data_IF_876842171981
#
_entry.id   IF_876842171981
#
_cell.length_a   1.000
_cell.length_b   1.000
_cell.length_c   1.000
_cell.angle_alpha   90.00
_cell.angle_beta   90.00
_cell.angle_gamma   90.00
#
_symmetry.space_group_name_H-M   'P 1'
#
loop_
_entity.id
_entity.type
_entity.pdbx_description
1 polymer ?
#
# COMPACT_ATOMS: atom_id res chain seq x y z
N UNK A 1 19.11 49.14 -41.25
CA UNK A 1 17.91 47.86 -41.28
C UNK A 1 18.57 46.50 -40.28
N UNK A 2 19.88 46.01 -40.87
CA UNK A 2 20.72 44.78 -40.32
C UNK A 2 20.85 44.24 -38.96
N UNK A 3 20.78 45.62 -37.79
CA UNK A 3 21.58 45.83 -36.78
C UNK A 3 20.20 45.54 -35.87
N UNK A 4 19.31 46.08 -36.20
CA UNK A 4 17.88 46.24 -35.30
C UNK A 4 17.65 44.95 -35.30
N UNK A 5 17.49 44.06 -36.39
CA UNK A 5 17.01 42.34 -36.15
C UNK A 5 17.76 41.58 -35.62
N UNK A 6 18.95 41.75 -35.16
CA UNK A 6 19.89 41.40 -34.52
C UNK A 6 19.51 41.69 -33.33
N UNK A 7 19.31 42.83 -32.73
CA UNK A 7 19.57 43.11 -31.60
C UNK A 7 17.87 42.55 -30.68
N UNK A 8 17.20 42.72 -32.00
CA UNK A 8 15.68 42.33 -31.81
C UNK A 8 15.77 40.64 -31.25
N UNK A 9 16.71 40.02 -31.65
CA UNK A 9 16.69 38.88 -31.96
C UNK A 9 17.40 37.93 -30.45
N UNK A 10 18.79 38.77 -30.00
CA UNK A 10 19.03 38.80 -28.84
C UNK A 10 18.22 39.46 -27.64
N UNK A 11 17.83 40.01 -27.53
CA UNK A 11 16.78 40.75 -26.75
C UNK A 11 15.71 39.85 -26.19
N UNK A 12 15.35 39.49 -27.32
CA UNK A 12 13.82 37.78 -27.32
C UNK A 12 14.56 36.78 -26.85
N UNK A 13 15.54 35.98 -27.03
CA UNK A 13 16.27 35.22 -26.40
C UNK A 13 16.83 35.41 -25.01
N UNK A 14 17.40 36.91 -24.75
CA UNK A 14 17.94 37.07 -22.96
C UNK A 14 16.70 36.78 -22.47
N UNK A 15 15.11 37.21 -22.77
CA UNK A 15 14.17 37.66 -22.53
C UNK A 15 13.19 35.67 -22.37
N UNK A 16 13.60 35.00 -23.15
CA UNK A 16 12.78 33.83 -23.08
C UNK A 16 13.79 33.29 -22.19
N UNK A 17 15.45 33.36 -21.93
CA UNK A 17 16.17 32.58 -20.81
C UNK A 17 15.57 33.21 -19.26
N UNK A 18 15.23 34.24 -19.37
CA UNK A 18 15.27 34.96 -18.20
C UNK A 18 13.63 34.10 -17.47
N UNK A 19 12.78 34.11 -18.40
CA UNK A 19 11.19 33.42 -18.37
C UNK A 19 11.38 31.87 -17.61
N UNK A 20 12.13 31.48 -18.56
CA UNK A 20 12.26 29.56 -18.59
C UNK A 20 12.50 29.49 -17.14
N UNK A 21 13.89 30.43 -16.59
CA UNK A 21 14.46 30.24 -15.37
C UNK A 21 13.21 31.15 -14.02
N UNK A 22 12.54 31.89 -14.62
CA UNK A 22 11.64 32.38 -13.51
C UNK A 22 10.60 31.15 -13.24
N UNK A 23 10.19 30.22 -14.39
CA UNK A 23 9.26 29.32 -14.65
C UNK A 23 9.65 28.11 -13.50
N UNK A 24 11.39 27.58 -13.72
CA UNK A 24 11.92 26.65 -13.19
C UNK A 24 12.11 27.61 -11.74
N UNK A 25 12.09 28.27 -11.12
CA UNK A 25 12.44 28.84 -9.90
C UNK A 25 10.90 28.55 -9.18
N UNK A 26 10.00 29.35 -10.05
CA UNK A 26 8.38 28.88 -9.33
C UNK A 26 8.27 27.71 -8.99
N UNK A 27 8.28 26.64 -10.00
CA UNK A 27 8.18 25.42 -9.73
C UNK A 27 8.80 24.95 -8.45
N UNK A 28 9.89 25.05 -8.60
CA UNK A 28 10.87 24.80 -7.06
C UNK A 28 10.12 25.33 -5.92
N UNK A 29 9.87 26.32 -5.86
CA UNK A 29 9.07 26.97 -4.84
C UNK A 29 7.87 26.38 -4.82
N UNK A 30 6.97 25.94 -5.76
CA UNK A 30 5.69 25.53 -5.30
C UNK A 30 5.95 24.12 -5.07
N UNK A 31 6.71 23.52 -5.55
CA UNK A 31 7.81 21.81 -5.14
C UNK A 31 7.87 21.83 -3.43
N UNK A 32 8.44 23.48 -3.27
CA UNK A 32 8.68 23.26 -1.80
C UNK A 32 7.61 23.71 -0.78
N UNK A 33 6.93 24.15 -1.30
CA UNK A 33 5.65 24.93 -0.56
C UNK A 33 4.55 24.54 -0.53
N UNK A 34 4.47 23.30 -1.64
CA UNK A 34 2.48 22.76 -1.63
C UNK A 34 3.35 21.36 -1.11
N UNK A 35 3.02 21.04 -0.51
CA UNK A 35 3.12 19.45 0.35
C UNK A 35 2.10 18.31 -0.69
N UNK A 36 2.80 17.27 -1.48
CA UNK A 36 1.94 16.78 -2.65
C UNK A 36 0.39 16.45 -1.50
N UNK A 37 -0.67 16.76 -2.00
CA UNK A 37 -1.82 16.23 -1.69
C UNK A 37 -2.03 15.06 -1.66
N UNK A 38 -1.99 14.24 -0.76
CA UNK A 38 -1.52 13.18 -0.67
C UNK A 38 -2.11 12.23 -1.51
N UNK A 39 -1.19 11.97 -2.62
CA UNK A 39 -0.81 10.80 -2.82
C UNK A 39 0.32 9.63 -2.70
N UNK A 40 -0.46 9.12 -1.78
CA UNK A 40 0.14 7.81 -1.06
C UNK A 40 -0.04 6.70 -2.52
N UNK A 41 1.10 6.80 -2.72
CA UNK A 41 0.95 5.25 -3.33
C UNK A 41 0.24 4.74 -2.65
N UNK A 42 -0.16 3.64 -3.64
CA UNK A 42 -0.78 2.04 -2.69
C UNK A 42 0.79 1.43 -2.53
N UNK A 43 1.50 1.84 -2.60
CA UNK A 43 3.22 1.42 -1.55
C UNK A 43 2.63 1.04 -0.46
N UNK A 44 2.13 0.07 0.12
CA UNK A 44 1.75 -0.04 1.44
C UNK A 44 3.33 0.17 2.43
N UNK A 45 2.89 1.49 2.93
CA UNK A 45 4.54 1.99 3.74
C UNK A 45 4.70 0.30 4.45
N UNK A 46 6.05 -0.03 4.59
CA UNK A 46 6.43 -0.81 5.52
C UNK A 46 6.04 -0.06 6.89
N UNK A 47 4.61 -0.36 7.34
CA UNK A 47 4.14 -0.04 8.71
C UNK A 47 5.41 -0.11 9.68
N UNK A 48 5.51 1.47 10.24
CA UNK A 48 6.58 1.26 11.44
C UNK A 48 6.33 0.06 12.16
N UNK A 49 7.67 -1.15 12.86
CA UNK A 49 7.24 -2.04 12.86
C UNK A 49 6.72 -1.96 14.36
N UNK A 50 5.74 -0.74 14.59
CA UNK A 50 4.31 -1.25 15.69
C UNK A 50 3.79 -2.73 15.25
N UNK A 51 4.09 -3.75 16.15
CA UNK A 51 3.07 -4.43 16.31
C UNK A 51 1.92 -4.70 15.70
N UNK A 52 2.18 -5.65 14.15
CA UNK A 52 1.37 -5.84 13.57
C UNK A 52 0.28 -7.32 13.93
N UNK A 53 -0.52 -6.94 14.29
CA UNK A 53 -1.81 -7.22 14.31
C UNK A 53 -2.37 -7.90 12.85
N UNK A 54 -2.10 -9.66 12.95
CA UNK A 54 -2.38 -10.51 12.22
C UNK A 54 -3.55 -11.32 12.18
N UNK A 55 -4.64 -11.54 11.45
CA UNK A 55 -5.80 -12.22 11.64
C UNK A 55 -5.40 -13.64 10.93
N UNK A 56 -5.40 -14.63 11.39
CA UNK A 56 -5.36 -16.07 10.90
C UNK A 56 -6.06 -17.23 11.11
N UNK A 57 -6.79 -17.67 10.17
CA UNK A 57 -7.56 -19.39 10.43
C UNK A 57 -6.67 -20.15 10.98
N UNK A 58 -7.22 -20.91 12.39
CA UNK A 58 -6.38 -21.89 12.69
C UNK A 58 -6.92 -23.39 12.64
N UNK A 59 -6.32 -24.52 12.26
CA UNK A 59 -6.92 -25.47 12.19
C UNK A 59 -7.46 -26.16 13.12
N UNK A 60 -8.37 -26.67 13.62
CA UNK A 60 -8.85 -27.26 15.16
C UNK A 60 -9.32 -28.73 14.84
N UNK A 61 -9.65 -29.01 13.73
CA UNK A 61 -10.04 -30.63 13.83
C UNK A 61 -11.19 -30.69 12.51
N UNK A 62 -11.49 -32.43 12.36
CA UNK A 62 -12.45 -32.87 11.11
C UNK A 62 -13.21 -33.58 11.73
N UNK A 63 -14.53 -33.19 11.63
CA UNK A 63 -15.63 -34.02 12.18
C UNK A 63 -16.52 -34.69 10.97
N UNK A 64 -17.11 -35.48 10.73
CA UNK A 64 -17.41 -36.44 9.71
C UNK A 64 -19.13 -36.28 10.24
N UNK A 65 -20.28 -35.70 9.40
CA UNK A 65 -21.93 -35.63 10.15
C UNK A 65 -22.37 -36.46 8.44
N UNK A 66 -22.32 -37.65 8.72
CA UNK A 66 -22.82 -38.69 7.49
C UNK A 66 -22.37 -38.61 6.14
N UNK A 67 -22.74 -38.23 5.47
CA UNK A 67 -21.80 -37.96 3.61
C UNK A 67 -21.38 -36.94 3.66
N UNK A 68 -20.70 -36.01 4.67
CA UNK A 68 -20.68 -34.39 4.91
C UNK A 68 -19.25 -34.82 6.09
N UNK A 69 -18.33 -34.36 5.22
CA UNK A 69 -16.88 -33.96 6.17
C UNK A 69 -16.65 -32.17 6.22
N UNK A 70 -16.38 -31.97 7.69
CA UNK A 70 -16.67 -30.63 7.94
C UNK A 70 -15.31 -30.42 8.84
N UNK A 71 -14.59 -29.61 7.94
CA UNK A 71 -13.26 -29.09 8.72
C UNK A 71 -13.64 -27.95 9.88
N UNK A 72 -13.02 -27.66 10.92
CA UNK A 72 -13.56 -26.75 12.09
C UNK A 72 -12.11 -25.99 12.01
N UNK A 73 -12.26 -24.83 11.61
CA UNK A 73 -11.08 -23.73 11.80
C UNK A 73 -11.74 -22.33 13.08
N UNK A 74 -10.60 -22.01 13.90
CA UNK A 74 -10.44 -20.75 14.65
C UNK A 74 -9.88 -19.65 14.10
N UNK A 75 -10.40 -18.74 14.12
CA UNK A 75 -9.77 -17.25 13.88
C UNK A 75 -9.10 -16.72 15.09
N UNK A 76 -7.83 -16.86 15.26
CA UNK A 76 -6.56 -16.46 15.98
C UNK A 76 -6.47 -15.19 15.57
N UNK A 77 -6.04 -13.92 16.44
CA UNK A 77 -5.33 -12.65 16.59
C UNK A 77 -3.90 -12.80 16.64
N UNK A 78 -2.81 -12.84 16.05
CA UNK A 78 -1.45 -12.90 16.60
C UNK A 78 -0.97 -11.20 16.25
N UNK A 79 0.28 -11.04 17.60
CA UNK A 79 0.74 -9.69 17.51
C UNK A 79 1.92 -10.68 17.49
N UNK A 80 2.80 -9.32 16.41
CA UNK A 80 4.23 -10.00 16.14
C UNK A 80 5.62 -8.67 16.67
N UNK A 81 6.50 -8.70 16.45
CA UNK A 81 7.63 -7.94 17.26
C UNK A 81 7.80 -7.36 15.84
N UNK A 82 9.04 -6.82 16.26
CA UNK A 82 9.44 -5.75 15.24
C UNK A 82 10.16 -6.55 14.32
N UNK A 83 10.14 -7.77 14.85
CA UNK A 83 11.34 -8.49 13.74
C UNK A 83 10.20 -9.81 13.14
N UNK A 84 9.40 -9.66 13.49
CA UNK A 84 8.21 -10.44 12.87
C UNK A 84 7.76 -12.35 13.55
N UNK A 85 8.68 -12.08 15.26
CA UNK A 85 8.67 -12.96 16.08
C UNK A 85 6.94 -12.95 16.53
N UNK A 86 6.22 -14.06 16.54
CA UNK A 86 5.48 -14.32 17.48
C UNK A 86 5.60 -14.03 18.76
N UNK A 87 4.84 -12.64 19.69
CA UNK A 87 4.46 -12.37 20.99
C UNK A 87 3.54 -13.37 21.99
N UNK A 88 2.48 -12.54 21.05
CA UNK A 88 1.19 -13.48 21.39
C UNK A 88 0.20 -13.94 20.46
N UNK A 89 -0.81 -15.22 20.91
CA UNK A 89 -1.88 -15.43 19.96
C UNK A 89 -2.80 -15.78 20.69
N UNK A 90 -3.81 -15.09 20.61
CA UNK A 90 -5.13 -15.36 20.77
C UNK A 90 -6.58 -15.47 20.34
N UNK A 91 -7.76 -16.12 20.89
CA UNK A 91 -8.81 -16.73 19.95
C UNK A 91 -9.55 -15.16 19.79
N UNK A 92 -10.47 -15.24 18.78
CA UNK A 92 -10.94 -14.14 18.75
C UNK A 92 -12.47 -14.20 18.57
N UNK A 93 -12.94 -15.62 18.91
CA UNK A 93 -14.05 -16.45 19.45
C UNK A 93 -15.19 -16.56 17.86
N UNK A 94 -14.35 -15.69 16.76
CA UNK A 94 -15.06 -16.69 15.22
C UNK A 94 -14.65 -17.63 15.15
N UNK A 95 -15.59 -19.14 14.88
CA UNK A 95 -15.45 -20.23 13.92
C UNK A 95 -15.64 -20.02 12.33
N UNK A 96 -15.03 -20.71 11.86
CA UNK A 96 -15.27 -20.99 10.07
C UNK A 96 -15.25 -22.51 10.20
N UNK A 97 -16.07 -22.76 9.60
CA UNK A 97 -16.45 -24.08 9.45
C UNK A 97 -16.65 -24.54 7.88
N UNK A 98 -16.14 -25.18 7.15
CA UNK A 98 -15.63 -25.40 5.73
C UNK A 98 -16.29 -27.04 5.64
N UNK A 99 -17.36 -27.20 4.98
CA UNK A 99 -18.05 -28.50 4.92
C UNK A 99 -18.02 -29.33 3.25
N UNK A 100 -17.52 -30.46 3.44
CA UNK A 100 -17.30 -30.92 2.11
C UNK A 100 -18.15 -32.22 1.67
N UNK A 101 -18.64 -32.57 0.71
CA UNK A 101 -19.77 -33.39 0.41
C UNK A 101 -18.21 -34.73 -0.26
N UNK A 102 -19.03 -35.66 0.77
CA UNK A 102 -17.92 -36.98 0.29
C UNK A 102 -19.25 -38.25 -0.04
N UNK A 103 -20.35 -37.76 -0.37
CA UNK A 103 -21.08 -39.21 -0.83
C UNK A 103 -20.46 -39.67 -1.98
N UNK A 104 -21.14 -40.61 -1.78
CA UNK A 104 -20.24 -42.14 -2.53
C UNK A 104 -19.44 -42.00 -3.90
N UNK A 105 -18.15 -42.21 -3.87
CA UNK A 105 -17.65 -42.11 -5.14
C UNK A 105 -17.96 -43.64 -5.36
N UNK A 106 -19.40 -43.90 -6.34
CA UNK A 106 -19.66 -45.25 -6.48
C UNK A 106 -18.61 -46.47 -7.23
#
# INVERSE_FOLDING_TARGET
MEQSWKQTLIQTLLVTVIAVNMMWIGLLVARNRLEPAGTAPVMGRPGTPASQKEVRLQYEGVTSEGEWEVEHYRTIEILRDEKGREIQSRPTGEETHLRYWKGDRS
#
